data_IF_655953079197
#
_entry.id   IF_655953079197
#
_cell.length_a   1.000
_cell.length_b   1.000
_cell.length_c   1.000
_cell.angle_alpha   90.00
_cell.angle_beta   90.00
_cell.angle_gamma   90.00
#
_symmetry.space_group_name_H-M   'P 1'
#
loop_
_entity.id
_entity.type
_entity.pdbx_description
1 polymer ?
#
# COMPACT_ATOMS: atom_id res chain seq x y z
N UNK A 1 -8.12 -18.34 11.98
CA UNK A 1 -7.11 -17.03 11.48
C UNK A 1 -8.29 -16.01 11.03
N UNK A 2 -8.22 -14.93 11.15
CA UNK A 2 -8.65 -13.86 10.14
C UNK A 2 -7.76 -13.82 9.33
N UNK A 3 -8.48 -13.50 8.09
CA UNK A 3 -7.51 -13.79 6.64
C UNK A 3 -7.67 -11.82 6.38
N UNK A 4 -6.79 -11.57 5.75
CA UNK A 4 -6.81 -10.38 5.22
C UNK A 4 -6.74 -10.45 3.59
N UNK A 5 -8.29 -10.12 3.15
CA UNK A 5 -8.17 -9.48 1.74
C UNK A 5 -7.53 -8.22 0.99
N UNK A 6 -6.80 -8.34 0.38
CA UNK A 6 -6.21 -7.44 -0.10
C UNK A 6 -6.33 -7.29 -1.99
N UNK A 7 -7.64 -5.91 -2.31
CA UNK A 7 -7.69 -5.06 -3.10
C UNK A 7 -6.86 -4.84 -3.89
N UNK A 8 -5.63 -4.79 -4.75
CA UNK A 8 -4.65 -3.85 -5.25
C UNK A 8 -3.99 -4.01 -6.13
N UNK A 9 -3.19 -3.74 -6.40
CA UNK A 9 -1.97 -3.47 -7.79
C UNK A 9 -1.20 -4.57 -7.69
N UNK A 10 -0.45 -5.10 -8.69
CA UNK A 10 0.55 -5.68 -9.00
C UNK A 10 1.28 -4.91 -10.71
N UNK A 11 2.50 -4.49 -9.91
CA UNK A 11 3.30 -3.94 -11.26
C UNK A 11 4.78 -4.49 -11.22
N UNK A 12 5.54 -4.70 -12.50
CA UNK A 12 6.74 -4.27 -12.56
C UNK A 12 7.11 -2.99 -12.74
N UNK A 13 8.37 -3.31 -11.72
CA UNK A 13 8.80 -1.38 -11.34
C UNK A 13 10.19 -1.56 -12.10
N UNK A 14 10.54 -0.73 -12.75
CA UNK A 14 11.64 -0.47 -13.45
C UNK A 14 12.49 0.65 -13.02
N UNK A 15 13.46 0.87 -12.28
CA UNK A 15 14.48 1.74 -11.56
C UNK A 15 15.58 2.27 -12.96
N UNK A 16 15.44 3.47 -13.56
CA UNK A 16 16.37 4.06 -13.81
C UNK A 16 17.63 5.02 -13.21
N UNK A 17 18.41 4.84 -12.51
CA UNK A 17 19.51 5.13 -12.03
C UNK A 17 20.33 6.08 -12.79
N UNK A 18 19.81 7.52 -12.59
CA UNK A 18 20.13 8.39 -13.44
C UNK A 18 21.73 9.28 -12.65
N UNK A 19 22.43 10.16 -13.49
CA UNK A 19 23.01 10.86 -12.72
C UNK A 19 22.72 12.26 -12.07
N UNK A 20 21.74 12.72 -12.79
CA UNK A 20 20.38 14.03 -12.26
C UNK A 20 19.39 13.37 -12.81
N UNK A 21 18.21 14.11 -12.40
CA UNK A 21 16.87 14.18 -12.87
C UNK A 21 17.37 15.16 -14.50
N UNK A 22 16.54 14.86 -15.88
CA UNK A 22 16.52 15.64 -16.76
C UNK A 22 15.81 17.04 -16.79
N UNK A 23 15.97 18.02 -17.06
CA UNK A 23 14.86 19.57 -17.86
C UNK A 23 14.24 19.00 -18.46
N UNK A 24 12.85 19.94 -18.44
CA UNK A 24 12.71 19.81 -20.17
C UNK A 24 13.47 20.14 -21.41
N UNK A 25 13.32 19.48 -22.40
CA UNK A 25 14.00 19.83 -23.56
C UNK A 25 15.81 18.67 -23.05
N UNK A 26 16.13 18.27 -22.35
CA UNK A 26 16.94 17.39 -21.96
C UNK A 26 17.03 15.89 -22.03
N UNK A 27 18.13 15.07 -22.81
CA UNK A 27 18.29 14.00 -22.80
C UNK A 27 19.33 13.65 -21.62
N UNK A 28 19.33 12.87 -20.69
CA UNK A 28 20.18 11.77 -19.53
C UNK A 28 20.60 10.56 -20.44
N UNK A 29 21.43 9.88 -20.10
CA UNK A 29 21.96 8.56 -20.25
C UNK A 29 21.62 7.82 -18.46
N UNK A 30 20.58 6.69 -18.87
CA UNK A 30 20.91 5.80 -17.02
C UNK A 30 22.53 5.51 -16.84
N UNK A 31 22.81 4.95 -15.83
CA UNK A 31 23.69 4.33 -15.36
C UNK A 31 23.92 3.32 -15.14
N UNK A 32 22.42 2.51 -14.74
CA UNK A 32 22.32 1.00 -14.58
C UNK A 32 20.56 1.08 -14.63
N UNK A 33 19.74 0.52 -14.77
CA UNK A 33 18.58 -0.31 -15.15
C UNK A 33 18.24 -1.18 -14.00
N UNK A 34 17.57 -1.33 -13.05
CA UNK A 34 16.78 -2.55 -12.12
C UNK A 34 15.38 -2.64 -12.35
N UNK A 35 14.96 -4.24 -12.36
CA UNK A 35 13.25 -4.20 -12.34
C UNK A 35 13.26 -5.11 -11.55
N UNK A 36 12.13 -4.97 -10.66
CA UNK A 36 11.64 -5.74 -9.27
C UNK A 36 10.03 -5.84 -9.54
N UNK A 37 9.80 -7.02 -9.10
CA UNK A 37 8.33 -7.23 -8.55
C UNK A 37 7.77 -6.15 -8.08
N UNK A 38 6.75 -5.11 -7.92
CA UNK A 38 6.04 -4.36 -7.27
C UNK A 38 4.38 -4.35 -7.33
N UNK A 39 4.16 -2.92 -6.98
CA UNK A 39 2.55 -2.78 -6.78
C UNK A 39 2.61 -2.40 -5.02
N UNK A 40 1.23 -1.37 -4.89
CA UNK A 40 1.05 -1.37 -3.29
C UNK A 40 0.23 -2.61 -3.22
N UNK A 41 -0.66 -3.19 -3.53
CA UNK A 41 -1.14 -4.50 -3.29
C UNK A 41 -0.45 -5.42 -3.12
N UNK A 42 0.45 -5.86 -3.97
CA UNK A 42 1.88 -7.07 -4.23
C UNK A 42 3.07 -6.77 -3.15
N UNK A 43 2.73 -5.18 -2.73
CA UNK A 43 4.07 -4.85 -1.23
C UNK A 43 3.65 -5.29 -0.26
N UNK A 44 2.37 -4.77 -0.15
CA UNK A 44 1.23 -4.90 1.36
C UNK A 44 0.99 -6.57 1.62
N UNK A 45 0.92 -7.17 0.50
CA UNK A 45 0.10 -8.41 0.81
C UNK A 45 1.36 -9.26 1.06
N UNK A 46 2.95 -9.51 0.23
CA UNK A 46 3.89 -10.13 0.69
C UNK A 46 4.30 -9.61 2.62
N UNK A 47 4.31 -8.18 2.63
CA UNK A 47 4.29 -7.13 4.24
C UNK A 47 3.44 -8.23 5.49
N UNK A 48 2.06 -8.57 5.22
CA UNK A 48 1.04 -8.85 5.72
C UNK A 48 1.55 -10.29 6.12
N UNK A 49 1.97 -10.98 5.25
CA UNK A 49 2.53 -12.56 4.36
C UNK A 49 3.55 -12.59 5.77
N UNK A 50 4.73 -12.19 5.72
CA UNK A 50 5.89 -11.92 6.46
C UNK A 50 5.92 -11.93 8.10
N UNK A 51 4.53 -11.14 8.27
CA UNK A 51 3.97 -10.40 9.40
C UNK A 51 3.32 -12.21 10.13
N UNK A 52 3.19 -12.96 9.43
CA UNK A 52 2.59 -13.94 9.71
C UNK A 52 0.68 -14.23 9.21
N UNK A 53 0.02 -13.32 8.79
CA UNK A 53 -0.77 -13.25 8.62
C UNK A 53 -1.02 -13.85 7.26
N UNK A 54 -2.64 -14.21 7.35
CA UNK A 54 -3.25 -15.45 5.94
C UNK A 54 -3.53 -14.23 5.08
N UNK A 55 -3.07 -14.17 4.23
CA UNK A 55 -3.56 -13.16 2.98
C UNK A 55 -3.46 -13.26 1.52
N UNK A 56 -5.30 -13.27 0.97
CA UNK A 56 -5.33 -13.65 -0.48
C UNK A 56 -5.74 -12.07 -1.22
N UNK A 57 -5.18 -12.15 -2.11
CA UNK A 57 -4.88 -10.70 -3.21
C UNK A 57 -5.66 -10.86 -4.47
N UNK A 58 -6.55 -9.97 -4.70
CA UNK A 58 -7.37 -9.86 -5.76
C UNK A 58 -7.27 -8.81 -6.52
N UNK A 59 -6.54 -9.05 -7.70
CA UNK A 59 -5.64 -8.39 -8.78
C UNK A 59 -5.97 -8.97 -10.09
N UNK A 60 -4.90 -8.45 -10.60
CA UNK A 60 -4.72 -8.92 -12.46
C UNK A 60 -3.72 -8.86 -12.55
N UNK A 61 -2.73 -9.52 -13.68
CA UNK A 61 -1.68 -9.27 -14.45
C UNK A 61 -2.32 -9.86 -16.02
N UNK A 62 -1.25 -8.90 -16.19
CA UNK A 62 -1.02 -9.90 -17.86
C UNK A 62 -0.59 -10.91 -18.43
N UNK A 63 -0.16 -11.34 -20.06
CA UNK A 63 0.64 -12.15 -20.48
C UNK A 63 1.88 -12.64 -19.87
N UNK A 64 2.61 -11.66 -19.43
CA UNK A 64 3.90 -11.33 -18.63
C UNK A 64 3.78 -11.76 -17.32
N UNK A 65 3.15 -12.02 -16.54
CA UNK A 65 2.83 -12.02 -15.43
C UNK A 65 3.52 -12.65 -14.53
N UNK A 66 3.76 -13.94 -15.27
CA UNK A 66 4.37 -15.43 -14.69
C UNK A 66 5.51 -14.98 -13.64
N UNK A 67 6.32 -14.46 -13.54
CA UNK A 67 7.22 -13.47 -12.32
C UNK A 67 6.70 -13.29 -11.40
N UNK A 68 5.77 -12.40 -11.99
CA UNK A 68 5.55 -11.45 -10.49
C UNK A 68 4.53 -12.48 -9.48
N UNK A 69 3.46 -13.41 -10.65
CA UNK A 69 2.53 -14.54 -9.94
C UNK A 69 3.38 -16.25 -9.05
N UNK A 70 4.65 -15.91 -8.92
CA UNK A 70 5.73 -16.51 -8.90
C UNK A 70 6.42 -16.06 -7.16
N UNK A 71 6.83 -14.59 -7.66
CA UNK A 71 7.52 -14.54 -6.62
C UNK A 71 6.72 -14.04 -5.08
N UNK A 72 5.12 -13.55 -5.50
CA UNK A 72 4.06 -13.47 -4.67
C UNK A 72 3.79 -14.77 -3.83
N UNK A 73 3.31 -15.72 -4.96
CA UNK A 73 3.41 -17.09 -3.79
C UNK A 73 4.50 -17.63 -3.35
N UNK A 74 5.83 -17.82 -3.80
CA UNK A 74 7.04 -17.95 -2.68
C UNK A 74 7.09 -17.48 -1.21
N UNK A 75 6.40 -15.91 -1.51
CA UNK A 75 6.01 -15.31 -0.04
C UNK A 75 4.91 -15.49 0.75
N UNK A 76 4.30 -16.55 0.17
CA UNK A 76 3.10 -17.16 0.92
C UNK A 76 1.86 -16.21 1.05
N UNK A 77 1.78 -15.46 -0.42
CA UNK A 77 0.50 -15.24 -0.75
C UNK A 77 -0.72 -15.73 -1.51
N UNK A 78 -1.61 -15.96 -1.16
CA UNK A 78 -2.46 -16.67 -1.63
C UNK A 78 -3.00 -15.62 -3.15
N UNK A 79 -2.69 -16.22 -4.02
CA UNK A 79 -3.13 -15.87 -5.84
C UNK A 79 -4.21 -15.95 -6.79
N UNK A 80 -4.71 -16.96 -5.80
CA UNK A 80 -6.13 -17.83 -6.90
C UNK A 80 -6.97 -16.85 -7.26
N UNK A 81 -7.13 -15.43 -6.62
CA UNK A 81 -7.71 -14.53 -7.23
C UNK A 81 -7.38 -13.77 -7.80
N UNK A 82 -6.40 -13.45 -8.65
CA UNK A 82 -5.28 -13.30 -9.35
C UNK A 82 -5.48 -13.60 -10.90
N UNK A 83 -5.99 -12.63 -11.57
CA UNK A 83 -6.85 -12.84 -12.86
C UNK A 83 -5.35 -12.60 -13.89
N UNK A 84 -5.75 -13.68 -14.75
CA UNK A 84 -4.63 -13.43 -15.88
C UNK A 84 -5.78 -12.58 -17.46
N UNK A 85 -4.82 -11.41 -17.75
CA UNK A 85 -5.32 -11.37 -19.22
C UNK A 85 -4.22 -10.92 -20.27
N UNK A 86 -3.80 -12.18 -21.06
CA UNK A 86 -3.23 -12.33 -21.82
C UNK A 86 -2.61 -11.81 -22.73
N UNK A 87 -3.65 -11.10 -23.23
CA UNK A 87 -3.94 -9.82 -24.16
C UNK A 87 -3.37 -8.19 -23.91
N UNK A 88 -3.04 -8.01 -22.81
CA UNK A 88 -2.92 -7.09 -21.86
C UNK A 88 -0.89 -7.10 -21.35
N UNK A 89 -0.75 -6.20 -20.67
CA UNK A 89 0.53 -5.80 -20.30
C UNK A 89 0.46 -5.60 -19.12
N UNK A 90 1.16 -6.67 -17.96
CA UNK A 90 1.30 -6.32 -16.34
C UNK A 90 1.78 -4.62 -16.32
N UNK A 91 1.24 -3.84 -15.25
CA UNK A 91 0.98 -2.68 -15.24
C UNK A 91 2.64 -2.32 -14.75
N UNK A 92 3.44 -1.19 -15.25
CA UNK A 92 4.79 -0.61 -15.00
C UNK A 92 4.82 0.56 -14.04
N UNK A 93 5.93 0.65 -13.20
CA UNK A 93 6.42 2.13 -12.89
C UNK A 93 7.64 2.26 -13.05
N UNK A 94 7.94 3.51 -14.18
CA UNK A 94 8.70 3.36 -14.66
C UNK A 94 9.70 4.81 -13.30
N UNK A 95 10.58 4.51 -12.41
CA UNK A 95 10.80 5.24 -11.62
C UNK A 95 12.11 5.64 -12.00
N UNK A 96 12.67 7.23 -12.04
CA UNK A 96 13.54 8.14 -12.38
C UNK A 96 14.60 8.24 -10.89
N UNK A 97 15.65 7.93 -10.30
CA UNK A 97 16.13 8.03 -9.33
C UNK A 97 17.38 8.34 -9.78
N UNK A 98 17.75 10.04 -9.04
CA UNK A 98 19.24 10.77 -9.51
C UNK A 98 19.73 10.45 -8.16
N UNK A 99 21.60 10.21 -8.48
CA UNK A 99 22.76 10.43 -6.90
C UNK A 99 22.07 11.36 -6.07
N UNK A 100 21.61 11.96 -6.39
CA UNK A 100 21.02 13.27 -4.92
C UNK A 100 20.03 12.68 -4.24
N UNK A 101 19.60 11.70 -4.33
CA UNK A 101 18.02 10.78 -4.65
C UNK A 101 16.72 11.59 -4.38
N UNK A 102 16.73 12.61 -5.41
CA UNK A 102 15.57 13.46 -5.99
C UNK A 102 15.26 11.99 -6.94
N UNK A 103 13.78 11.87 -6.91
CA UNK A 103 13.00 10.49 -7.51
C UNK A 103 11.63 11.26 -8.15
N UNK A 104 11.42 10.57 -9.29
CA UNK A 104 9.93 10.85 -9.75
C UNK A 104 9.54 9.22 -10.25
N UNK A 105 8.13 8.97 -10.24
CA UNK A 105 7.58 8.06 -11.10
C UNK A 105 6.52 7.91 -12.15
N UNK A 106 6.50 7.38 -12.86
CA UNK A 106 5.17 7.43 -14.03
C UNK A 106 4.59 5.94 -13.94
N UNK A 107 3.53 5.79 -13.81
CA UNK A 107 2.73 4.63 -13.65
C UNK A 107 2.50 4.64 -15.30
N UNK A 108 2.37 3.41 -15.50
CA UNK A 108 2.12 2.63 -17.13
C UNK A 108 1.06 2.13 -16.29
N UNK A 109 -0.51 1.96 -16.41
CA UNK A 109 -2.06 1.07 -16.06
C UNK A 109 -1.64 0.17 -17.47
N UNK A 110 -1.82 -0.76 -16.27
CA UNK A 110 -2.00 -2.36 -17.08
C UNK A 110 -3.35 -3.40 -17.07
N UNK A 111 -3.13 -4.65 -17.06
CA UNK A 111 -4.27 -5.49 -16.16
C UNK A 111 -4.40 -5.35 -14.70
N UNK A 112 -3.87 -4.64 -13.72
CA UNK A 112 -4.71 -4.41 -12.61
C UNK A 112 -6.03 -3.83 -12.85
N UNK A 113 -5.81 -2.61 -13.82
CA UNK A 113 -7.37 -1.76 -13.92
C UNK A 113 -8.32 -2.45 -14.41
N UNK A 114 -8.15 -3.96 -14.89
CA UNK A 114 -8.96 -4.34 -15.38
C UNK A 114 -9.67 -5.73 -14.70
N UNK A 115 -9.79 -5.78 -13.52
CA UNK A 115 -10.17 -6.75 -12.30
C UNK A 115 -12.28 -6.64 -12.77
N UNK A 116 -12.67 -7.67 -12.94
CA UNK A 116 -14.00 -7.95 -13.27
C UNK A 116 -14.74 -7.29 -11.81
N UNK A 117 -15.92 -6.27 -11.72
CA UNK A 117 -16.73 -6.77 -10.72
C UNK A 117 -16.69 -7.92 -10.23
N UNK A 118 -17.23 -8.91 -10.78
CA UNK A 118 -17.72 -10.23 -10.42
C UNK A 118 -16.30 -11.01 -9.46
N UNK A 119 -15.42 -10.49 -9.86
CA UNK A 119 -13.80 -11.17 -9.06
C UNK A 119 -13.91 -10.28 -7.05
N UNK A 120 -14.46 -9.08 -7.63
CA UNK A 120 -14.54 -8.21 -6.54
C UNK A 120 -15.78 -8.56 -5.33
N UNK A 121 -16.95 -9.48 -6.50
CA UNK A 121 -18.07 -9.57 -5.47
C UNK A 121 -18.05 -10.79 -5.18
N UNK A 122 -16.91 -11.86 -5.92
CA UNK A 122 -16.64 -13.13 -5.38
C UNK A 122 -15.33 -13.43 -3.83
N UNK A 123 -14.96 -11.99 -4.05
CA UNK A 123 -14.00 -12.00 -2.94
C UNK A 123 -15.00 -11.15 -1.49
N UNK A 124 -15.52 -10.01 -1.60
CA UNK A 124 -16.16 -9.68 -0.82
C UNK A 124 -17.27 -10.16 0.16
N UNK A 125 -17.74 -10.97 -0.78
CA UNK A 125 -18.86 -12.14 -0.12
C UNK A 125 -18.32 -13.44 0.62
N UNK A 126 -16.42 -13.47 0.44
CA UNK A 126 -15.87 -14.19 1.63
C UNK A 126 -15.69 -13.63 2.87
N UNK A 127 -15.93 -12.31 2.72
CA UNK A 127 -14.86 -11.31 3.99
C UNK A 127 -16.91 -11.23 5.08
N UNK A 128 -16.47 -12.62 6.00
CA UNK A 128 -17.25 -12.73 6.62
C UNK A 128 -16.46 -12.74 8.49
N UNK A 129 -17.04 -12.64 9.12
CA UNK A 129 -16.13 -13.11 10.46
C UNK A 129 -15.12 -12.61 11.26
N UNK A 130 -14.86 -11.26 10.78
CA UNK A 130 -13.75 -11.05 10.93
C UNK A 130 -12.31 -11.00 10.21
N UNK A 131 -12.21 -11.01 8.75
CA UNK A 131 -11.67 -11.01 7.60
C UNK A 131 -11.63 -8.87 7.46
N UNK A 132 -10.40 -8.91 7.12
CA UNK A 132 -10.24 -7.37 6.92
C UNK A 132 -9.94 -7.25 5.35
N UNK A 133 -10.23 -6.07 5.10
CA UNK A 133 -10.00 -5.83 3.55
C UNK A 133 -8.91 -4.50 4.00
N UNK A 134 -8.09 -4.55 2.71
CA UNK A 134 -7.47 -3.62 2.19
C UNK A 134 -7.69 -3.06 0.92
N UNK A 135 -7.81 -1.41 0.67
CA UNK A 135 -7.71 -1.34 -0.75
C UNK A 135 -7.01 -0.25 -1.13
N UNK A 136 -6.01 -0.25 -2.23
CA UNK A 136 -5.49 0.82 -2.59
C UNK A 136 -6.07 1.67 -3.63
N UNK A 137 -5.36 2.82 -4.19
CA UNK A 137 -5.61 3.73 -5.27
C UNK A 137 -5.62 3.21 -6.66
N UNK A 138 -5.06 2.56 -6.94
CA UNK A 138 -4.64 2.08 -7.77
C UNK A 138 -5.80 1.05 -8.66
N UNK A 139 -6.71 0.22 -7.89
CA UNK A 139 -7.50 -0.35 -8.26
C UNK A 139 -9.07 0.63 -8.91
N UNK A 140 -9.18 -0.30 -10.49
CA UNK A 140 -10.58 0.01 -10.54
C UNK A 140 -11.41 0.00 -9.69
N UNK A 141 -12.91 0.86 -9.91
CA UNK A 141 -14.01 0.42 -9.06
C UNK A 141 -14.18 0.02 -7.67
N UNK A 142 -13.10 1.46 -7.24
CA UNK A 142 -12.69 1.30 -5.68
C UNK A 142 -13.98 1.50 -4.87
N UNK A 143 -14.63 2.36 -5.45
CA UNK A 143 -15.98 2.66 -4.51
C UNK A 143 -16.85 1.54 -4.25
N UNK A 144 -16.90 0.52 -5.59
CA UNK A 144 -17.72 -0.46 -5.55
C UNK A 144 -17.02 -1.54 -4.27
N UNK A 145 -16.05 -1.62 -3.99
CA UNK A 145 -15.17 -2.25 -2.94
C UNK A 145 -15.51 -1.68 -1.68
N UNK A 146 -15.69 -0.28 -1.89
CA UNK A 146 -15.50 0.37 -0.31
C UNK A 146 -17.38 -0.05 0.15
N UNK A 147 -18.62 0.53 -1.04
CA UNK A 147 -19.92 0.20 -0.68
C UNK A 147 -20.21 -1.69 -0.44
N UNK A 148 -19.80 -2.30 -0.94
CA UNK A 148 -19.48 -3.49 -0.92
C UNK A 148 -19.17 -4.35 0.36
N UNK A 149 -17.97 -3.76 0.95
CA UNK A 149 -17.27 -4.12 2.48
C UNK A 149 -18.39 -3.71 3.57
N UNK A 150 -18.70 -2.47 3.04
CA UNK A 150 -19.51 -1.89 4.16
C UNK A 150 -20.53 -2.84 4.19
N UNK A 151 -21.62 -2.69 3.04
CA UNK A 151 -22.66 -3.43 3.69
C UNK A 151 -22.54 -4.88 3.84
N UNK A 152 -21.54 -5.55 4.21
CA UNK A 152 -21.05 -6.87 5.13
C UNK A 152 -20.65 -6.61 6.02
N UNK A 153 -20.53 -5.24 6.67
CA UNK A 153 -20.09 -4.80 8.05
C UNK A 153 -18.46 -5.54 8.05
N UNK A 154 -18.23 -5.47 6.88
CA UNK A 154 -16.56 -6.06 6.82
C UNK A 154 -15.18 -4.90 7.16
N UNK A 155 -14.23 -4.65 8.11
CA UNK A 155 -13.92 -3.60 7.90
C UNK A 155 -12.81 -3.57 7.00
N UNK A 156 -12.89 -2.59 6.56
CA UNK A 156 -11.78 -2.12 5.26
C UNK A 156 -10.91 -0.92 5.61
N UNK A 157 -9.64 -0.88 5.37
CA UNK A 157 -8.33 -0.08 4.98
C UNK A 157 -8.28 0.51 4.15
N UNK A 158 -8.32 1.27 3.88
CA UNK A 158 -8.42 2.56 2.26
C UNK A 158 -6.85 2.80 2.06
N UNK A 159 -6.32 2.73 1.95
CA UNK A 159 -5.13 3.52 1.29
C UNK A 159 -5.12 4.24 -0.35
N UNK A 160 -5.81 5.44 -0.07
CA UNK A 160 -6.19 6.10 -1.36
C UNK A 160 -4.99 6.64 -1.81
N UNK A 161 -3.91 6.05 -2.23
CA UNK A 161 -2.65 6.49 -3.09
C UNK A 161 -2.54 5.75 -4.35
N UNK A 162 -1.97 6.14 -5.56
CA UNK A 162 -2.09 7.58 -6.01
C UNK A 162 -3.37 8.14 -5.60
N UNK A 163 -3.53 9.56 -5.13
CA UNK A 163 -4.56 10.69 -5.10
C UNK A 163 -4.87 10.88 -6.72
N UNK A 164 -5.44 9.85 -7.16
CA UNK A 164 -6.23 11.13 -8.88
C UNK A 164 -8.13 11.18 -8.55
N UNK A 165 -8.21 11.83 -9.19
CA UNK A 165 -9.96 12.71 -9.53
C UNK A 165 -10.77 11.59 -8.85
N UNK A 166 -10.81 10.23 -9.52
CA UNK A 166 -11.67 8.81 -9.20
C UNK A 166 -11.53 8.46 -7.97
N UNK A 167 -10.43 8.62 -7.30
CA UNK A 167 -10.37 8.18 -5.83
C UNK A 167 -10.60 9.21 -4.84
N UNK A 168 -10.68 10.69 -5.33
CA UNK A 168 -10.77 11.21 -4.55
C UNK A 168 -12.44 12.02 -4.24
N UNK A 169 -13.45 11.02 -5.43
CA UNK A 169 -15.00 10.59 -5.52
C UNK A 169 -15.32 9.49 -4.92
N UNK A 170 -14.20 8.48 -4.14
CA UNK A 170 -14.57 7.61 -3.10
C UNK A 170 -15.80 8.00 -1.88
N UNK A 171 -16.35 6.44 -1.79
CA UNK A 171 -17.03 7.41 -0.39
C UNK A 171 -16.39 6.45 0.60
N UNK A 172 -14.99 7.05 1.17
CA UNK A 172 -14.25 6.93 2.19
C UNK A 172 -14.65 7.07 3.31
N UNK A 173 -15.88 7.42 3.72
CA UNK A 173 -16.64 7.31 4.82
C UNK A 173 -17.17 6.49 5.05
N UNK A 174 -17.66 5.44 4.27
CA UNK A 174 -17.88 4.24 4.61
C UNK A 174 -16.52 3.12 4.74
N UNK A 175 -15.29 3.35 4.83
CA UNK A 175 -14.37 2.55 5.40
C UNK A 175 -14.56 3.07 6.94
N UNK A 176 -13.60 1.35 7.61
CA UNK A 176 -13.19 1.63 8.51
C UNK A 176 -11.98 2.52 9.19
N UNK A 177 -10.79 2.34 8.56
CA UNK A 177 -9.86 3.30 7.98
C UNK A 177 -9.61 4.06 6.81
N UNK A 178 -8.61 4.98 6.96
CA UNK A 178 -8.22 5.88 6.12
C UNK A 178 -6.78 5.93 6.21
N UNK A 179 -5.79 5.12 5.54
CA UNK A 179 -4.45 5.52 6.07
C UNK A 179 -4.08 6.07 4.48
N UNK A 180 -3.15 7.19 4.82
CA UNK A 180 -2.39 7.73 4.16
C UNK A 180 -1.16 8.78 4.60
N UNK A 181 -0.23 9.13 3.23
CA UNK A 181 0.82 9.77 3.55
C UNK A 181 0.87 11.41 3.60
N UNK A 182 1.66 12.25 3.95
CA UNK A 182 1.11 13.57 4.80
C UNK A 182 1.49 14.35 2.81
N UNK A 183 1.93 13.78 1.82
CA UNK A 183 1.54 14.40 0.87
C UNK A 183 0.46 13.97 0.03
N UNK A 184 -0.42 13.02 0.15
CA UNK A 184 -1.64 12.29 0.18
C UNK A 184 -2.55 13.22 0.90
N UNK A 185 -2.37 13.70 1.72
CA UNK A 185 -3.50 14.35 2.82
C UNK A 185 -3.36 15.76 2.36
N UNK A 186 -2.04 16.25 2.00
CA UNK A 186 -2.09 17.64 1.20
C UNK A 186 -3.19 17.83 0.14
N UNK A 187 -3.21 16.63 -0.75
CA UNK A 187 -4.30 16.25 -1.80
C UNK A 187 -5.15 16.87 -1.51
N UNK A 188 -5.62 15.64 -1.14
CA UNK A 188 -7.12 15.65 -0.67
C UNK A 188 -7.74 16.59 0.47
N UNK A 189 -7.04 17.48 1.08
CA UNK A 189 -7.34 18.21 2.25
C UNK A 189 -7.06 20.26 1.87
N UNK A 190 -5.76 20.35 0.51
CA UNK A 190 -5.25 21.15 0.66
C UNK A 190 -4.90 21.87 2.10
N UNK A 191 -4.10 21.26 3.00
CA UNK A 191 -3.72 21.31 4.53
C UNK A 191 -2.50 21.28 4.49
N UNK A 192 -1.29 21.79 4.76
CA UNK A 192 0.12 21.45 4.97
C UNK A 192 0.45 20.91 6.61
N UNK A 193 -0.15 21.62 7.57
CA UNK A 193 -0.12 20.97 9.10
C UNK A 193 -0.86 19.97 9.22
N UNK A 194 0.01 18.79 9.87
CA UNK A 194 -0.79 17.18 10.10
C UNK A 194 -1.70 17.15 10.76
N UNK A 195 -1.99 18.04 11.90
CA UNK A 195 -2.89 18.38 12.68
C UNK A 195 -4.37 19.02 11.83
N UNK A 196 -3.90 20.01 11.42
CA UNK A 196 -5.11 20.31 10.20
C UNK A 196 -5.52 19.43 9.21
N UNK A 197 -4.94 18.72 8.59
CA UNK A 197 -4.88 17.87 7.76
C UNK A 197 -5.81 16.46 8.37
N UNK A 198 -5.51 16.12 9.50
CA UNK A 198 -6.21 15.16 10.31
C UNK A 198 -7.75 15.97 10.75
N UNK A 199 -7.68 17.12 10.82
CA UNK A 199 -9.04 17.67 10.68
C UNK A 199 -10.24 17.57 9.86
N UNK A 200 -9.29 18.22 8.77
CA UNK A 200 -10.20 17.90 7.92
C UNK A 200 -10.12 16.90 6.78
N UNK A 201 -9.67 15.57 7.50
CA UNK A 201 -9.90 14.23 6.57
C UNK A 201 -10.90 13.91 7.42
N UNK A 202 -11.39 14.22 9.09
CA UNK A 202 -12.43 13.49 9.85
C UNK A 202 -13.89 14.56 9.34
N UNK A 203 -13.58 15.65 8.79
CA UNK A 203 -14.78 17.11 8.63
C UNK A 203 -15.38 15.75 7.10
N UNK A 204 -14.34 15.83 6.04
CA UNK A 204 -14.62 15.48 4.87
C UNK A 204 -15.04 13.80 4.76
N UNK A 205 -14.61 13.29 5.77
CA UNK A 205 -15.01 11.66 5.59
C UNK A 205 -15.39 11.12 7.24
N UNK A 206 -16.29 11.77 7.95
CA UNK A 206 -16.58 10.88 8.93
C UNK A 206 -16.96 9.92 9.52
N UNK A 207 -16.48 9.10 10.45
CA UNK A 207 -16.08 7.56 10.72
C UNK A 207 -15.17 6.98 10.62
N UNK A 208 -14.13 6.82 9.69
CA UNK A 208 -13.06 6.50 9.75
C UNK A 208 -12.27 6.76 10.77
N UNK A 209 -11.46 6.34 11.44
CA UNK A 209 -10.06 5.93 11.71
C UNK A 209 -9.30 7.07 10.78
N UNK A 210 -8.17 7.78 11.03
CA UNK A 210 -7.32 8.25 10.27
C UNK A 210 -5.61 8.14 10.78
N UNK A 211 -5.17 7.52 10.00
CA UNK A 211 -3.43 6.55 10.20
C UNK A 211 -3.07 7.80 9.00
N UNK A 212 -2.19 8.88 9.45
CA UNK A 212 -1.30 9.71 8.56
C UNK A 212 -0.07 9.34 9.01
N UNK A 213 0.93 9.11 8.16
CA UNK A 213 2.86 8.64 7.87
C UNK A 213 3.06 10.16 8.06
N UNK A 214 4.14 10.13 8.49
CA UNK A 214 5.22 11.20 8.23
C UNK A 214 6.50 10.38 8.07
N UNK A 215 6.34 9.59 7.44
CA UNK A 215 7.95 9.48 6.99
C UNK A 215 9.07 8.38 8.55
N UNK A 216 10.25 9.53 8.66
CA UNK A 216 11.13 9.49 9.52
C UNK A 216 10.62 9.92 11.35
N UNK A 217 9.28 11.10 11.12
CA UNK A 217 8.62 11.36 12.16
C UNK A 217 7.74 10.22 12.61
N UNK A 218 7.75 9.12 12.04
CA UNK A 218 6.82 7.79 12.74
C UNK A 218 4.71 8.58 11.92
N UNK A 219 4.14 7.97 12.43
CA UNK A 219 2.78 8.72 12.47
C UNK A 219 1.93 9.32 13.45
N UNK A 220 0.59 9.47 13.08
CA UNK A 220 -0.52 9.94 13.84
C UNK A 220 -1.65 8.41 13.63
N UNK A 221 -2.04 8.63 14.87
CA UNK A 221 -3.30 7.61 14.74
C UNK A 221 -4.41 8.71 14.89
N UNK A 222 -5.60 8.57 14.67
CA UNK A 222 -6.85 9.40 14.85
C UNK A 222 -7.99 8.79 14.40
N UNK A 223 -8.83 8.46 15.62
CA UNK A 223 -10.38 8.18 16.07
C UNK A 223 -11.09 8.48 16.89
N UNK A 224 -12.36 8.92 16.51
CA UNK A 224 -13.36 9.69 17.53
C UNK A 224 -13.12 10.44 18.42
N UNK A 225 -12.32 11.61 17.95
CA UNK A 225 -11.31 12.76 19.25
C UNK A 225 -10.22 12.04 19.64
N UNK A 226 -10.20 11.31 19.59
CA UNK A 226 -8.72 10.90 20.29
C UNK A 226 -7.59 10.72 18.91
N UNK A 227 -6.38 11.27 19.71
CA UNK A 227 -5.17 11.29 18.33
C UNK A 227 -4.15 10.73 19.47
N UNK A 228 -3.29 10.05 18.80
CA UNK A 228 -2.04 9.62 19.66
C UNK A 228 -0.74 9.45 18.40
N UNK A 229 0.50 9.73 18.52
CA UNK A 229 1.63 9.80 17.80
C UNK A 229 2.50 8.26 17.47
N UNK A 230 2.58 8.05 16.95
CA UNK A 230 3.27 6.66 17.04
C UNK A 230 4.56 7.03 16.65
N UNK A 231 5.69 6.88 17.33
CA UNK A 231 7.21 7.14 16.75
C UNK A 231 7.73 5.94 15.97
N UNK A 232 8.86 6.18 15.50
CA UNK A 232 9.14 5.51 14.52
C UNK A 232 10.94 5.19 15.21
N UNK A 233 11.55 3.88 14.88
CA UNK A 233 12.96 3.85 14.99
C UNK A 233 13.91 4.59 14.44
N UNK A 234 14.93 5.63 14.34
CA UNK A 234 15.60 5.92 13.67
C UNK A 234 16.66 5.20 12.95
N UNK A 235 16.65 5.36 12.11
CA UNK A 235 17.49 4.20 10.87
C UNK A 235 18.46 5.01 9.84
N UNK A 236 19.41 5.06 9.28
CA UNK A 236 19.88 5.15 8.29
C UNK A 236 19.08 4.63 6.99
N UNK A 237 18.19 5.35 6.40
CA UNK A 237 17.66 4.89 5.24
C UNK A 237 18.59 5.33 4.28
N UNK A 238 18.26 3.71 3.29
CA UNK A 238 18.96 3.74 2.23
C UNK A 238 18.42 4.00 0.86
N UNK A 239 16.66 3.27 0.59
CA UNK A 239 15.81 3.49 -0.17
C UNK A 239 13.92 3.01 0.45
N UNK A 240 13.22 4.41 0.32
CA UNK A 240 12.43 4.24 1.19
C UNK A 240 10.64 3.73 0.23
N UNK A 241 11.40 3.27 -0.91
CA UNK A 241 10.33 1.81 -1.59
C UNK A 241 9.50 1.13 -0.66
N UNK A 242 8.51 0.73 -1.00
CA UNK A 242 7.27 0.01 -0.41
C UNK A 242 7.65 0.51 1.38
N UNK A 243 7.65 0.99 1.84
CA UNK A 243 8.08 1.59 3.54
C UNK A 243 6.52 1.71 3.83
N UNK A 244 6.00 2.92 3.01
CA UNK A 244 4.18 2.77 3.57
C UNK A 244 3.48 1.38 3.18
N UNK A 245 3.96 0.91 2.23
CA UNK A 245 3.00 -0.45 2.41
C UNK A 245 3.55 -1.76 2.80
N UNK A 246 4.82 -1.43 3.58
CA UNK A 246 5.74 -2.81 4.77
C UNK A 246 4.81 -2.25 5.82
N UNK A 247 4.33 -0.72 6.39
CA UNK A 247 3.74 -0.10 7.33
C UNK A 247 2.01 -0.75 7.30
N UNK A 248 1.59 -0.71 6.24
CA UNK A 248 0.29 -1.18 6.19
C UNK A 248 -0.49 -2.63 6.12
N UNK A 249 1.20 -3.28 5.22
CA UNK A 249 0.79 -4.98 5.40
C UNK A 249 1.29 -5.40 7.34
N UNK A 250 2.34 -4.77 7.83
CA UNK A 250 2.10 -4.96 9.24
C UNK A 250 1.14 -4.42 9.97
N UNK A 251 0.65 -3.13 10.07
CA UNK A 251 -0.61 -2.65 10.56
C UNK A 251 -1.66 -3.89 10.42
N UNK A 252 -2.42 -4.79 8.81
CA UNK A 252 -3.38 -5.04 9.46
C UNK A 252 -3.29 -6.71 9.37
N UNK A 253 -1.86 -6.83 9.87
CA UNK A 253 -1.08 -8.24 10.46
C UNK A 253 -1.89 -8.57 11.87
N UNK A 254 -1.42 -6.91 12.60
CA UNK A 254 -1.35 -6.72 13.80
C UNK A 254 -3.06 -6.84 14.41
N UNK A 255 -4.09 -6.17 13.16
CA UNK A 255 -5.58 -5.98 13.50
C UNK A 255 -6.16 -7.71 13.39
N UNK A 256 -5.57 -7.96 12.21
CA UNK A 256 -5.88 -9.58 12.39
C UNK A 256 -5.66 -10.55 12.99
N UNK A 257 -4.34 -10.19 13.82
CA UNK A 257 -4.15 -11.09 15.21
C UNK A 257 -5.10 -10.50 16.09
N UNK A 258 -5.96 -9.05 15.85
CA UNK A 258 -6.73 -8.94 17.42
C UNK A 258 -5.91 -8.01 18.39
N UNK A 259 -4.95 -7.36 17.65
CA UNK A 259 -4.15 -6.43 18.55
C UNK A 259 -4.94 -5.11 18.45
N UNK A 260 -4.37 -4.39 19.80
CA UNK A 260 -5.12 -3.09 19.56
C UNK A 260 -4.60 -1.69 18.58
N UNK A 261 -5.27 -1.16 17.53
CA UNK A 261 -4.43 -0.52 16.50
C UNK A 261 -3.17 0.13 17.11
N UNK A 262 -2.99 1.13 18.28
CA UNK A 262 -1.86 1.52 18.63
C UNK A 262 -0.71 0.74 18.71
N UNK A 263 -1.16 -0.60 19.28
CA UNK A 263 0.42 -1.64 19.14
C UNK A 263 0.70 -1.86 17.90
N UNK A 264 -0.59 -2.50 17.12
CA UNK A 264 -0.32 -2.86 15.66
C UNK A 264 0.76 -1.67 14.46
N UNK A 265 0.07 -0.22 15.34
CA UNK A 265 0.85 0.95 14.38
C UNK A 265 2.37 0.49 14.88
N UNK A 266 3.00 0.33 16.26
CA UNK A 266 4.23 0.52 16.47
C UNK A 266 5.00 -0.84 15.88
N UNK A 267 4.50 -1.69 15.79
CA UNK A 267 4.70 -3.06 15.32
C UNK A 267 5.18 -2.59 14.29
N UNK A 268 4.50 -2.20 13.02
CA UNK A 268 3.96 -1.69 11.99
C UNK A 268 5.33 -0.46 11.02
N UNK A 269 5.77 0.55 12.92
CA UNK A 269 6.44 1.57 12.45
C UNK A 269 7.59 1.33 12.33
N UNK A 270 8.35 -0.13 13.05
CA UNK A 270 9.32 -0.50 13.29
C UNK A 270 9.34 -1.69 12.47
N UNK A 271 8.90 -2.07 11.69
CA UNK A 271 9.15 -3.20 10.41
C UNK A 271 9.36 -1.74 9.22
N UNK A 272 8.67 -1.09 8.59
CA UNK A 272 8.72 0.01 7.88
C UNK A 272 9.67 0.58 8.42
N UNK A 273 10.97 0.99 9.32
CA UNK A 273 12.18 1.51 9.66
C UNK A 273 13.26 0.40 9.32
N UNK A 274 13.01 -0.91 9.37
CA UNK A 274 13.51 -1.65 9.03
C UNK A 274 13.80 -2.15 7.44
N UNK A 275 12.70 -1.82 6.50
CA UNK A 275 12.63 -2.12 5.07
C UNK A 275 13.53 -0.74 4.48
N UNK A 276 13.20 0.42 4.83
CA UNK A 276 13.79 1.35 4.72
C UNK A 276 15.62 1.67 4.66
N UNK A 277 15.77 0.65 5.77
CA UNK A 277 17.65 0.13 5.77
C UNK A 277 18.08 -0.73 4.52
N UNK A 278 16.95 -1.30 3.10
CA UNK A 278 17.46 -2.26 2.23
C UNK A 278 17.16 -1.80 0.86
N UNK A 279 17.74 -2.00 -0.14
CA UNK A 279 17.32 -1.56 -1.53
C UNK A 279 16.10 -2.37 -2.20
N UNK A 280 15.12 -1.94 -2.93
CA UNK A 280 14.47 -2.41 -3.66
C UNK A 280 13.10 -2.63 -3.25
N UNK A 281 11.97 -3.23 -3.66
CA UNK A 281 10.56 -3.20 -3.66
C UNK A 281 10.28 -4.45 -2.53
N UNK A 282 9.36 -5.85 -3.02
CA UNK A 282 9.36 -6.83 -1.93
C UNK A 282 10.55 -7.20 -1.48
N UNK A 283 11.99 -7.21 -1.65
CA UNK A 283 13.25 -7.64 -1.30
C UNK A 283 13.65 -6.82 0.16
N UNK A 284 13.16 -5.35 -0.03
CA UNK A 284 13.17 -4.85 1.56
C UNK A 284 12.44 -5.09 2.44
N UNK A 285 11.20 -5.59 2.12
CA UNK A 285 10.38 -6.16 3.47
C UNK A 285 10.66 -7.11 4.47
N UNK A 286 10.71 -6.81 5.72
CA UNK A 286 11.36 -7.54 6.38
C UNK A 286 10.43 -8.86 7.26
N UNK A 287 10.85 -9.61 7.51
CA UNK A 287 10.09 -11.01 7.97
C UNK A 287 9.80 -10.53 9.88
N UNK A 288 8.79 -10.97 10.46
CA UNK A 288 8.54 -11.08 11.26
C UNK A 288 9.44 -11.44 12.21
N UNK A 289 10.46 -12.46 11.88
CA UNK A 289 11.21 -12.58 13.42
C UNK A 289 12.30 -11.26 13.55
N UNK A 290 12.61 -11.02 12.04
CA UNK A 290 13.58 -9.77 12.32
C UNK A 290 13.14 -8.70 12.48
N UNK A 291 11.86 -8.36 12.77
CA UNK A 291 11.27 -7.34 13.56
C UNK A 291 11.17 -7.13 14.95
N UNK A 292 10.97 -8.60 15.63
CA UNK A 292 10.91 -8.44 16.65
C UNK A 292 12.43 -9.03 17.39
N UNK A 293 13.42 -9.20 16.30
CA UNK A 293 15.03 -9.10 16.98
C UNK A 293 15.88 -7.51 16.96
N UNK A 294 14.53 -6.66 16.09
CA UNK A 294 15.24 -5.25 16.31
C UNK A 294 14.23 -4.19 17.52
N UNK A 295 13.77 -4.61 18.28
CA UNK A 295 12.75 -4.30 18.70
C UNK A 295 13.21 -4.04 20.40
#
# INVERSE_FOLDING_TARGET
MKRIVVFGSITYDRTLHLPRLPHAGQGVMATAVTHSVGGKGANVSVAAARAGAHVELVSAVGGDGDRALKELADAGVDIHRVARKPEMSTAEVVIHLATDQSEFGITVPGADRHVSLHAFDAAIEQCRGGHIGYLDGMVNDGAHVIRGMARRGAPLVVNPSPVHPDVAEWPMQQATIIMLNQGEARTLTDQEDEHAQIDALHARYPGPGIVLTLGSRGAWWSNRGNRSHIPTVQVSAIDSTAAGDTFAGYFLAGLADGQHPHEALQQAARAAALCVTRHGSLHSIPTRLEVLQAG
#
